data_IF_603915718065
#
_entry.id   IF_603915718065
#
_cell.length_a   1.000
_cell.length_b   1.000
_cell.length_c   1.000
_cell.angle_alpha   90.00
_cell.angle_beta   90.00
_cell.angle_gamma   90.00
#
_symmetry.space_group_name_H-M   'P 1'
#
loop_
_entity.id
_entity.type
_entity.pdbx_description
1 polymer ?
#
# COMPACT_ATOMS: atom_id res chain seq x y z
N UNK A 1 -26.06 -12.28 -2.05
CA UNK A 1 -24.86 -13.06 -1.23
C UNK A 1 -23.64 -12.26 -1.67
N UNK A 2 -23.11 -12.34 -0.64
CA UNK A 2 -21.40 -11.66 -0.08
C UNK A 2 -20.42 -12.00 -1.93
N UNK A 3 -20.11 -10.75 -2.13
CA UNK A 3 -19.10 -11.48 -3.41
C UNK A 3 -18.20 -11.77 -3.19
N UNK A 4 -17.50 -11.54 -1.66
CA UNK A 4 -15.89 -11.99 -1.25
C UNK A 4 -16.56 -12.64 -0.29
N UNK A 5 -16.03 -14.21 0.15
CA UNK A 5 -15.55 -14.87 1.04
C UNK A 5 -15.42 -14.69 2.12
N UNK A 6 -15.69 -13.57 3.33
CA UNK A 6 -15.13 -13.25 4.19
C UNK A 6 -15.33 -13.80 5.61
N UNK A 7 -13.83 -14.24 5.92
CA UNK A 7 -13.73 -15.14 7.00
C UNK A 7 -15.12 -14.53 8.22
N UNK A 8 -15.63 -15.28 9.07
CA UNK A 8 -16.80 -14.52 10.12
C UNK A 8 -16.01 -14.16 11.12
N UNK A 9 -16.37 -12.90 11.89
CA UNK A 9 -15.62 -11.84 12.85
C UNK A 9 -15.29 -12.63 13.82
N UNK A 10 -15.85 -13.44 14.42
CA UNK A 10 -15.82 -14.50 15.93
C UNK A 10 -14.50 -15.17 15.60
N UNK A 11 -14.41 -15.74 14.36
CA UNK A 11 -13.34 -16.91 13.88
C UNK A 11 -11.93 -16.49 13.88
N UNK A 12 -11.77 -15.18 14.19
CA UNK A 12 -10.29 -13.92 13.71
C UNK A 12 -9.98 -13.47 15.11
N UNK A 13 -8.86 -13.50 15.38
CA UNK A 13 -8.42 -12.49 15.93
C UNK A 13 -8.47 -10.86 14.99
N UNK A 14 -8.03 -10.13 14.02
CA UNK A 14 -8.16 -9.44 13.14
C UNK A 14 -8.66 -9.27 12.03
N UNK A 15 -9.77 -8.38 11.99
CA UNK A 15 -10.22 -8.29 10.65
C UNK A 15 -9.86 -7.73 9.40
N UNK A 16 -8.64 -6.93 9.49
CA UNK A 16 -7.40 -6.94 8.62
C UNK A 16 -5.70 -6.96 9.34
N UNK A 17 -4.88 -7.41 8.82
CA UNK A 17 -3.55 -6.73 8.45
C UNK A 17 -3.22 -6.36 7.53
N UNK A 18 -2.42 -5.82 7.58
CA UNK A 18 -1.35 -4.98 6.67
C UNK A 18 -0.21 -5.25 6.91
N UNK A 19 0.47 -5.17 5.70
CA UNK A 19 1.61 -5.69 5.15
C UNK A 19 2.53 -4.56 4.71
N UNK A 20 3.51 -3.52 4.84
CA UNK A 20 4.03 -2.32 4.31
C UNK A 20 5.50 -1.80 5.09
N UNK A 21 6.00 -0.57 4.98
CA UNK A 21 6.67 0.41 5.32
C UNK A 21 5.99 1.42 6.01
N UNK A 22 6.02 1.38 7.65
CA UNK A 22 5.98 2.60 8.01
C UNK A 22 6.89 3.47 8.62
N UNK A 23 6.80 4.73 7.80
CA UNK A 23 7.54 5.60 8.05
C UNK A 23 7.54 6.73 9.09
N UNK A 24 8.64 7.48 9.35
CA UNK A 24 8.15 8.64 9.81
C UNK A 24 8.39 10.22 9.06
N UNK A 25 6.98 10.59 8.83
CA UNK A 25 6.26 11.24 8.32
C UNK A 25 6.65 12.98 8.86
N UNK A 26 7.19 13.94 8.35
CA UNK A 26 7.96 15.05 9.12
C UNK A 26 7.05 16.13 7.90
N UNK A 27 6.44 17.00 8.82
CA UNK A 27 5.33 17.95 7.90
C UNK A 27 5.72 19.31 8.27
N UNK A 28 6.03 20.01 7.70
CA UNK A 28 6.58 21.40 7.81
C UNK A 28 5.37 22.36 8.29
N UNK A 29 4.39 21.60 8.18
CA UNK A 29 3.18 22.67 8.09
C UNK A 29 2.91 23.44 6.95
N UNK A 30 2.61 25.24 7.29
CA UNK A 30 2.32 25.78 5.83
C UNK A 30 3.47 26.19 4.69
N UNK A 31 5.02 25.73 5.93
CA UNK A 31 6.31 26.02 5.11
C UNK A 31 6.66 25.56 4.33
N UNK A 32 7.99 25.36 3.63
CA UNK A 32 9.03 24.61 3.08
C UNK A 32 9.77 23.53 3.82
N UNK A 33 9.93 22.72 3.13
CA UNK A 33 11.00 21.65 3.33
C UNK A 33 12.66 22.28 3.75
N UNK A 34 12.84 22.71 2.54
CA UNK A 34 13.69 23.53 2.59
C UNK A 34 14.62 24.86 3.66
N UNK A 35 13.27 25.32 4.48
CA UNK A 35 13.49 27.03 4.82
C UNK A 35 12.82 26.56 6.37
N UNK A 36 11.87 24.68 6.63
CA UNK A 36 11.42 25.10 7.85
C UNK A 36 12.81 24.95 8.92
N UNK A 37 12.38 25.12 10.14
CA UNK A 37 13.35 24.76 11.50
C UNK A 37 12.34 23.96 12.29
N UNK A 38 11.27 23.61 12.07
CA UNK A 38 9.98 23.24 12.86
C UNK A 38 9.21 22.34 12.14
N UNK A 39 9.10 20.58 12.02
CA UNK A 39 8.28 19.71 11.53
C UNK A 39 7.40 18.85 12.70
N UNK A 40 5.64 18.48 12.34
CA UNK A 40 5.24 17.92 13.22
C UNK A 40 5.73 16.33 12.82
N UNK A 41 5.65 15.73 13.53
CA UNK A 41 6.10 14.26 13.19
C UNK A 41 4.68 13.44 13.58
N UNK A 42 4.65 12.78 12.15
CA UNK A 42 3.43 11.78 12.29
C UNK A 42 4.07 10.34 11.64
N UNK A 43 3.02 8.95 11.71
CA UNK A 43 3.36 8.07 11.43
C UNK A 43 3.11 7.82 9.73
N UNK A 44 3.19 6.79 8.87
CA UNK A 44 2.46 6.98 7.57
C UNK A 44 3.30 5.79 6.34
N UNK A 45 2.23 5.43 5.53
CA UNK A 45 2.78 4.18 4.90
C UNK A 45 1.57 3.48 4.33
N UNK A 46 1.17 3.58 3.00
CA UNK A 46 0.17 3.59 1.86
C UNK A 46 -0.48 2.28 2.86
N UNK A 47 0.05 0.89 2.95
CA UNK A 47 -0.53 0.01 3.38
C UNK A 47 -1.09 0.17 4.87
N UNK A 48 -0.13 1.04 5.90
CA UNK A 48 -0.54 1.47 7.28
C UNK A 48 -1.74 2.42 7.48
N UNK A 49 -1.86 3.22 6.53
CA UNK A 49 -2.87 4.00 6.01
C UNK A 49 -4.47 3.13 6.30
N UNK A 50 -4.43 2.40 5.64
CA UNK A 50 -5.64 1.82 5.31
C UNK A 50 -6.20 1.02 6.48
N UNK A 51 -4.82 0.30 6.98
CA UNK A 51 -5.16 -0.33 8.32
C UNK A 51 -5.90 0.49 9.89
N UNK A 52 -4.95 1.90 9.92
CA UNK A 52 -5.51 2.83 10.93
C UNK A 52 -6.75 3.50 10.25
N UNK A 53 -7.21 3.53 8.76
CA UNK A 53 -8.26 4.47 8.53
C UNK A 53 -9.71 3.18 8.79
N UNK A 54 -9.39 2.07 8.74
CA UNK A 54 -10.33 1.03 9.35
C UNK A 54 -10.41 1.30 10.62
N UNK A 55 -9.61 1.09 11.91
CA UNK A 55 -9.12 1.34 13.04
C UNK A 55 -10.04 2.51 13.39
N UNK A 56 -9.73 3.46 12.91
CA UNK A 56 -10.13 4.82 13.43
C UNK A 56 -11.83 5.27 13.03
N UNK A 57 -11.88 5.00 11.88
CA UNK A 57 -13.61 5.20 11.28
C UNK A 57 -14.50 4.43 11.51
N UNK A 58 -14.30 3.08 11.19
CA UNK A 58 -15.00 1.37 11.29
C UNK A 58 -14.72 1.17 12.96
N UNK A 59 -13.74 1.20 13.78
CA UNK A 59 -13.76 0.41 15.04
C UNK A 59 -13.29 -1.06 14.59
N UNK A 60 -12.17 -1.32 13.35
CA UNK A 60 -12.22 -2.68 13.10
C UNK A 60 -10.68 -3.04 13.78
N UNK A 61 -10.68 -4.44 13.92
CA UNK A 61 -9.56 -5.11 15.08
C UNK A 61 -8.13 -4.70 13.80
N UNK A 62 -7.31 -4.06 14.04
CA UNK A 62 -6.10 -4.13 12.84
C UNK A 62 -4.81 -4.42 12.99
N UNK A 63 -4.01 -4.65 12.92
CA UNK A 63 -2.61 -5.13 13.12
C UNK A 63 -1.75 -4.69 11.73
N UNK A 64 -0.31 -4.08 11.99
CA UNK A 64 0.46 -3.91 11.18
C UNK A 64 1.66 -4.71 11.24
N UNK A 65 1.77 -5.24 9.61
CA UNK A 65 3.58 -6.31 9.69
C UNK A 65 4.22 -5.25 9.15
N UNK A 66 5.39 -5.23 9.48
CA UNK A 66 6.01 -3.94 9.66
C UNK A 66 7.99 -4.64 9.85
N UNK A 67 8.91 -3.84 10.01
CA UNK A 67 9.87 -4.09 10.89
C UNK A 67 10.73 -2.60 10.54
N UNK A 68 11.01 -2.12 12.42
CA UNK A 68 11.81 -1.28 12.65
C UNK A 68 12.79 -1.59 12.68
N UNK A 69 13.64 -0.35 12.70
CA UNK A 69 15.15 -0.59 13.24
C UNK A 69 15.21 0.20 15.02
N UNK A 70 15.97 -0.75 15.55
CA UNK A 70 15.71 -0.76 17.46
C UNK A 70 16.25 0.52 17.98
N UNK A 71 15.81 2.10 17.72
CA UNK A 71 16.04 3.20 18.13
C UNK A 71 15.43 3.66 18.47
N UNK A 72 15.42 5.16 19.35
CA UNK A 72 14.31 6.22 19.81
C UNK A 72 13.59 6.69 18.48
N UNK A 73 13.97 6.56 17.26
CA UNK A 73 12.64 6.80 15.98
C UNK A 73 11.84 5.65 15.67
N UNK A 74 12.55 4.17 15.77
CA UNK A 74 11.37 3.32 15.75
C UNK A 74 10.80 3.11 16.92
N UNK A 75 11.31 3.78 17.94
CA UNK A 75 10.25 3.46 19.23
C UNK A 75 8.67 4.46 19.49
N UNK A 76 9.61 5.84 18.61
CA UNK A 76 8.50 6.71 18.05
C UNK A 76 7.70 6.53 17.09
N UNK A 77 8.15 6.23 16.19
CA UNK A 77 6.88 5.09 15.23
C UNK A 77 5.73 4.05 15.49
N UNK A 78 6.73 3.55 16.47
CA UNK A 78 5.21 2.80 17.18
C UNK A 78 4.85 3.69 18.42
N UNK A 79 4.98 4.36 18.62
CA UNK A 79 4.19 4.57 20.15
C UNK A 79 3.11 5.41 18.98
N UNK A 80 3.63 6.54 17.88
CA UNK A 80 2.15 7.24 16.66
C UNK A 80 1.36 5.95 16.27
N UNK A 81 1.74 4.81 15.78
CA UNK A 81 0.90 3.35 15.64
C UNK A 81 0.16 2.74 16.59
N UNK A 82 0.57 3.13 17.81
CA UNK A 82 -0.24 2.55 18.98
C UNK A 82 -1.76 3.85 18.89
N UNK A 83 -1.28 5.16 18.80
CA UNK A 83 -2.25 6.34 19.12
C UNK A 83 -3.00 6.15 18.33
N UNK A 84 -3.12 5.33 17.07
CA UNK A 84 -3.42 4.92 15.75
C UNK A 84 -4.58 3.97 16.06
N UNK A 85 -4.46 3.42 17.03
CA UNK A 85 -5.26 2.56 17.31
C UNK A 85 -4.68 1.10 16.69
N UNK A 86 -3.58 0.85 16.34
CA UNK A 86 -3.34 -0.10 15.20
C UNK A 86 -2.37 -1.51 15.94
N UNK A 87 -2.81 -2.53 15.83
CA UNK A 87 -1.70 -3.36 16.75
C UNK A 87 -0.54 -3.74 16.78
N UNK A 88 0.12 -3.33 17.07
CA UNK A 88 1.86 -3.55 16.83
C UNK A 88 2.66 -4.62 17.60
N UNK A 89 1.90 -5.66 17.90
CA UNK A 89 2.77 -6.93 18.52
C UNK A 89 3.50 -8.14 17.03
N UNK A 90 2.86 -7.57 15.77
CA UNK A 90 3.87 -7.82 14.57
C UNK A 90 4.82 -6.84 14.01
N UNK A 91 5.18 -6.17 15.10
CA UNK A 91 6.61 -5.06 14.25
C UNK A 91 7.79 -6.08 14.72
N UNK A 92 8.33 -6.66 13.76
CA UNK A 92 9.78 -7.17 13.70
C UNK A 92 11.12 -5.86 14.09
N UNK A 93 11.91 -5.89 15.49
CA UNK A 93 12.46 -5.37 15.28
C UNK A 93 14.18 -5.34 14.90
N UNK A 94 14.74 -4.83 14.05
CA UNK A 94 15.99 -4.74 13.83
C UNK A 94 17.04 -4.22 14.56
N UNK A 95 18.25 -4.78 14.61
CA UNK A 95 19.25 -4.49 15.36
C UNK A 95 19.98 -3.13 15.05
N UNK A 96 19.87 -2.21 15.58
CA UNK A 96 20.46 -0.82 15.11
C UNK A 96 22.06 -0.71 15.45
N UNK A 97 22.61 -0.62 14.00
CA UNK A 97 24.47 -0.07 14.25
C UNK A 97 24.84 1.23 14.93
N UNK A 98 24.29 2.12 15.54
CA UNK A 98 24.57 3.51 16.17
C UNK A 98 24.53 4.22 14.89
N UNK A 99 24.48 4.05 13.64
CA UNK A 99 24.77 5.13 12.80
C UNK A 99 23.71 5.12 11.34
N UNK A 100 22.77 4.00 11.08
CA UNK A 100 22.37 3.44 10.23
C UNK A 100 22.74 3.22 9.05
N UNK A 101 23.76 2.40 9.28
CA UNK A 101 24.61 1.99 7.70
C UNK A 101 24.03 0.90 7.32
N UNK A 102 23.66 -0.22 8.53
CA UNK A 102 22.67 -1.46 7.69
C UNK A 102 21.49 -1.60 7.85
N UNK A 103 20.55 -0.74 9.14
CA UNK A 103 19.22 -0.67 9.25
C UNK A 103 18.51 0.94 9.26
N UNK A 104 17.82 1.46 9.11
CA UNK A 104 17.53 2.39 9.30
C UNK A 104 15.66 2.64 9.31
N UNK A 105 15.54 3.66 10.07
CA UNK A 105 13.58 3.34 10.01
C UNK A 105 13.53 4.64 8.51
N UNK A 106 12.65 4.82 7.69
CA UNK A 106 11.94 5.26 6.78
C UNK A 106 11.79 6.56 6.88
N UNK A 107 12.11 8.03 6.29
CA UNK A 107 12.06 8.99 6.54
C UNK A 107 11.23 9.52 5.70
N UNK A 108 9.89 9.95 5.52
CA UNK A 108 9.03 10.73 4.35
C UNK A 108 9.08 12.51 4.84
N UNK A 109 9.70 13.25 3.99
CA UNK A 109 8.73 14.88 4.34
C UNK A 109 7.95 15.32 3.18
N UNK A 110 6.64 15.87 3.98
CA UNK A 110 5.42 16.12 2.82
C UNK A 110 5.52 17.62 3.03
N UNK A 111 6.02 18.34 1.96
CA UNK A 111 5.49 19.58 1.71
C UNK A 111 3.76 19.79 1.26
N UNK A 112 2.82 20.40 1.93
CA UNK A 112 1.58 20.67 1.56
C UNK A 112 1.37 21.42 -0.25
N UNK A 113 0.46 20.99 -0.53
CA UNK A 113 -0.18 22.07 -1.95
C UNK A 113 -0.66 23.30 -1.58
N UNK A 114 -0.57 24.46 -2.38
CA UNK A 114 -0.74 25.30 -1.80
C UNK A 114 -1.36 26.15 -2.76
N UNK A 115 -2.59 26.86 -3.34
CA UNK A 115 -2.86 27.60 -4.57
C UNK A 115 -2.39 26.83 -5.89
N UNK A 116 -1.13 27.86 -6.16
CA UNK A 116 -0.61 27.11 -7.80
C UNK A 116 1.03 26.15 -7.27
N UNK A 117 1.11 26.45 -6.05
CA UNK A 117 2.34 25.30 -5.72
C UNK A 117 1.57 23.85 -5.32
N UNK A 118 2.24 23.10 -5.94
CA UNK A 118 1.89 21.62 -5.78
C UNK A 118 2.49 20.83 -4.74
N UNK A 119 2.07 19.52 -4.10
CA UNK A 119 2.67 19.10 -3.20
C UNK A 119 4.08 18.86 -3.66
N UNK A 120 4.96 18.50 -2.67
CA UNK A 120 6.02 17.92 -2.84
C UNK A 120 6.35 16.81 -1.81
N UNK A 121 6.74 15.61 -1.88
CA UNK A 121 7.32 14.64 -1.12
C UNK A 121 8.66 14.47 -1.68
N UNK A 122 9.62 14.06 -0.22
CA UNK A 122 10.86 13.61 0.14
C UNK A 122 11.18 12.43 1.07
N UNK A 123 10.98 11.40 0.24
CA UNK A 123 11.48 10.12 1.03
C UNK A 123 12.87 9.88 1.03
N UNK A 124 13.35 9.46 2.18
CA UNK A 124 14.93 8.74 2.52
C UNK A 124 14.55 7.69 2.96
N UNK A 125 14.68 6.49 2.11
CA UNK A 125 13.78 5.11 2.45
C UNK A 125 15.12 3.65 1.96
N UNK A 126 16.13 4.45 1.48
CA UNK A 126 17.10 3.39 1.78
C UNK A 126 18.06 2.47 2.93
N UNK A 127 17.99 1.54 2.92
CA UNK A 127 18.30 0.08 3.85
C UNK A 127 17.49 0.42 4.92
N UNK A 128 16.26 0.45 4.45
CA UNK A 128 14.98 0.57 5.71
C UNK A 128 15.14 -0.79 6.51
N UNK A 129 14.59 -0.87 7.79
CA UNK A 129 14.15 -2.52 8.31
C UNK A 129 13.50 -2.71 7.49
N UNK A 130 12.13 -2.79 6.77
CA UNK A 130 10.82 -3.32 6.33
C UNK A 130 11.33 -2.93 4.76
N UNK A 131 12.51 -2.89 3.82
CA UNK A 131 12.90 -3.55 2.83
C UNK A 131 13.84 -4.68 3.55
N UNK A 132 14.26 -5.04 4.46
CA UNK A 132 15.24 -6.25 4.52
C UNK A 132 14.47 -6.99 5.28
N UNK A 133 13.08 -7.20 5.15
CA UNK A 133 12.11 -8.41 5.05
C UNK A 133 12.85 -9.68 4.44
N UNK A 134 12.52 -10.86 4.69
CA UNK A 134 12.96 -11.69 3.98
C UNK A 134 11.67 -13.26 4.30
N UNK A 135 11.66 -14.07 3.27
CA UNK A 135 10.96 -15.10 3.50
C UNK A 135 11.53 -15.73 4.57
N UNK A 136 10.62 -16.73 5.31
CA UNK A 136 10.79 -17.11 6.61
C UNK A 136 10.95 -15.59 8.23
N UNK A 137 10.69 -14.65 7.74
CA UNK A 137 11.02 -13.60 8.94
C UNK A 137 9.45 -13.41 9.82
N UNK A 138 8.85 -14.07 9.05
CA UNK A 138 7.05 -13.98 9.51
C UNK A 138 6.53 -15.19 9.37
N UNK A 139 6.20 -15.76 11.00
CA UNK A 139 5.23 -16.94 10.90
C UNK A 139 3.90 -16.47 10.39
N UNK A 140 3.27 -16.49 8.76
CA UNK A 140 2.09 -16.71 8.23
C UNK A 140 1.50 -17.30 8.58
N UNK A 141 1.74 -18.87 8.69
CA UNK A 141 0.92 -20.32 9.27
C UNK A 141 0.28 -19.88 10.37
N UNK A 142 1.15 -19.37 11.52
CA UNK A 142 0.36 -19.00 12.92
C UNK A 142 -0.46 -17.52 12.88
N UNK A 143 0.25 -16.84 11.90
CA UNK A 143 -0.94 -15.76 11.67
C UNK A 143 -2.37 -15.56 11.15
N UNK A 144 -2.30 -16.77 9.93
CA UNK A 144 -3.34 -16.59 9.30
C UNK A 144 -3.94 -17.93 9.98
N UNK A 145 -3.59 -18.89 10.54
CA UNK A 145 -4.71 -19.78 11.07
C UNK A 145 -4.38 -19.88 12.06
N UNK A 146 -3.44 -19.92 13.29
CA UNK A 146 -4.01 -19.76 14.53
C UNK A 146 -4.34 -18.31 14.84
N UNK A 147 -4.01 -16.79 14.68
CA UNK A 147 -4.53 -15.76 15.44
C UNK A 147 -5.80 -15.70 14.48
N UNK A 148 -5.48 -15.96 13.27
CA UNK A 148 -6.79 -15.62 11.93
C UNK A 148 -7.27 -14.32 11.85
N UNK A 149 -7.13 -14.38 10.36
CA UNK A 149 -7.27 -12.95 9.54
C UNK A 149 -8.27 -12.90 8.50
N UNK A 150 -9.15 -12.27 8.44
CA UNK A 150 -10.11 -11.89 7.75
C UNK A 150 -9.89 -11.34 6.21
N UNK A 151 -8.97 -10.30 6.47
CA UNK A 151 -8.51 -9.33 5.45
C UNK A 151 -7.03 -9.20 5.24
N UNK A 152 -6.29 -9.73 4.12
CA UNK A 152 -4.24 -8.98 4.26
C UNK A 152 -4.58 -7.71 3.13
N UNK A 153 -3.53 -6.91 3.39
CA UNK A 153 -3.75 -5.54 3.11
C UNK A 153 -2.35 -5.16 2.55
N UNK A 154 -1.56 -4.81 1.27
CA UNK A 154 -0.49 -4.60 1.17
C UNK A 154 -0.45 -3.82 -0.29
N UNK A 155 0.33 -3.55 -0.98
CA UNK A 155 0.67 -3.16 -2.52
C UNK A 155 2.35 -2.68 -2.58
N UNK A 156 2.18 -2.35 -4.02
CA UNK A 156 3.24 -2.15 -4.82
C UNK A 156 4.33 -1.36 -4.68
N UNK A 157 4.18 -0.70 -3.52
CA UNK A 157 5.64 0.06 -2.79
C UNK A 157 5.66 -0.83 -2.05
N UNK A 158 5.45 -1.47 -1.24
CA UNK A 158 5.87 -3.06 -0.52
C UNK A 158 6.85 -3.65 -1.07
N UNK A 159 6.24 -3.75 -2.52
CA UNK A 159 6.93 -5.20 -3.48
C UNK A 159 7.83 -4.36 -4.04
N UNK A 160 7.72 -3.00 -3.85
CA UNK A 160 9.35 -2.48 -4.62
C UNK A 160 10.52 -1.89 -3.68
N UNK A 161 10.02 -2.24 -2.84
CA UNK A 161 11.32 -2.10 -1.26
C UNK A 161 12.72 -2.66 -2.18
N UNK A 162 12.64 -3.51 -2.26
CA UNK A 162 13.77 -4.38 -2.30
C UNK A 162 13.45 -5.84 -3.09
N UNK A 163 14.36 -5.88 -3.56
CA UNK A 163 14.50 -8.01 -4.49
C UNK A 163 13.47 -8.86 -3.89
N UNK A 164 14.03 -8.69 -2.37
CA UNK A 164 13.32 -9.86 -1.62
C UNK A 164 11.94 -9.59 -1.18
N UNK A 165 11.60 -8.38 -1.13
CA UNK A 165 10.27 -7.95 -0.41
C UNK A 165 9.01 -8.71 -1.49
N UNK A 166 9.40 -8.75 -2.49
CA UNK A 166 8.22 -9.74 -3.52
C UNK A 166 7.70 -10.97 -3.39
N UNK A 167 9.20 -11.74 -2.88
CA UNK A 167 8.95 -13.20 -2.54
C UNK A 167 8.49 -13.18 -0.74
N UNK A 168 8.50 -12.37 -0.09
CA UNK A 168 7.69 -12.66 0.94
C UNK A 168 6.12 -12.28 1.15
N UNK A 169 5.67 -11.18 -0.45
CA UNK A 169 4.11 -11.38 -0.71
C UNK A 169 3.63 -12.65 -1.18
N UNK A 170 4.99 -13.38 -1.99
CA UNK A 170 4.59 -14.69 -2.58
C UNK A 170 4.27 -16.00 -1.10
N UNK A 171 4.77 -15.63 -0.26
CA UNK A 171 5.15 -16.88 0.33
C UNK A 171 3.61 -16.10 1.71
N UNK A 172 3.26 -14.83 2.13
CA UNK A 172 2.42 -14.16 2.72
C UNK A 172 1.16 -14.59 1.96
N UNK A 173 0.63 -14.05 0.50
CA UNK A 173 -0.14 -14.34 -0.01
C UNK A 173 -0.36 -16.01 -0.03
N UNK A 174 0.30 -17.11 -0.14
CA UNK A 174 0.24 -18.12 -0.45
C UNK A 174 -0.60 -19.23 1.40
N UNK A 175 -0.25 -18.94 1.99
CA UNK A 175 -0.47 -18.99 3.44
C UNK A 175 -1.87 -18.48 3.84
N UNK A 176 -2.09 -16.68 3.79
CA UNK A 176 -3.30 -16.47 3.52
C UNK A 176 -4.88 -16.98 2.90
N UNK A 177 -4.34 -17.65 1.54
CA UNK A 177 -5.21 -18.01 0.30
C UNK A 177 -5.58 -19.65 1.24
N UNK A 178 -4.31 -20.53 1.59
CA UNK A 178 -4.46 -21.70 2.64
C UNK A 178 -5.84 -21.71 3.41
N UNK A 179 -5.38 -20.66 3.96
CA UNK A 179 -6.28 -20.33 5.53
C UNK A 179 -7.69 -19.79 5.44
N UNK A 180 -8.02 -19.34 4.05
CA UNK A 180 -9.30 -18.35 3.13
C UNK A 180 -9.48 -16.63 3.75
N UNK A 181 -7.84 -16.20 4.03
CA UNK A 181 -8.11 -14.61 4.32
C UNK A 181 -8.13 -14.03 2.88
N UNK A 182 -8.84 -13.22 2.76
CA UNK A 182 -9.65 -12.23 1.61
C UNK A 182 -8.31 -11.32 1.34
N UNK A 183 -7.61 -11.64 0.07
CA UNK A 183 -6.18 -10.37 -0.42
C UNK A 183 -6.09 -9.20 -0.90
N UNK A 184 -6.12 -8.16 -0.79
CA UNK A 184 -6.62 -7.06 -1.42
C UNK A 184 -4.88 -6.46 -1.49
N UNK A 185 -4.82 -5.69 -3.03
CA UNK A 185 -3.64 -5.37 -3.34
C UNK A 185 -3.61 -4.23 -4.27
N UNK A 186 -2.89 -3.30 -3.81
CA UNK A 186 -2.85 -1.65 -4.35
C UNK A 186 -1.66 -1.48 -4.80
N UNK A 187 -2.16 -1.75 -6.30
CA UNK A 187 -0.67 -1.35 -7.47
C UNK A 187 0.22 -0.24 -7.02
N UNK A 188 -0.04 1.28 -6.99
CA UNK A 188 -0.03 2.33 -6.27
C UNK A 188 1.93 2.28 -6.39
N UNK A 189 1.59 2.39 -7.77
CA UNK A 189 2.71 2.73 -8.97
C UNK A 189 3.83 4.08 -8.37
N UNK A 190 5.05 4.08 -8.10
CA UNK A 190 6.02 4.78 -7.53
C UNK A 190 7.05 5.00 -8.70
N UNK A 191 7.39 5.83 -9.63
CA UNK A 191 8.74 6.00 -10.57
C UNK A 191 9.91 5.88 -9.59
N UNK A 192 9.91 6.39 -8.51
CA UNK A 192 11.13 6.50 -7.90
C UNK A 192 11.54 5.42 -7.17
N UNK A 193 10.82 4.35 -6.60
CA UNK A 193 11.12 3.37 -6.49
C UNK A 193 11.32 1.80 -7.23
N UNK A 194 10.52 2.06 -8.54
CA UNK A 194 10.65 1.14 -9.35
C UNK A 194 12.20 1.68 -10.59
N UNK A 195 12.36 2.71 -10.41
CA UNK A 195 13.18 3.78 -11.70
C UNK A 195 14.68 2.57 -11.28
N UNK A 196 15.47 2.83 -9.97
CA UNK A 196 16.64 1.97 -10.14
C UNK A 196 16.62 0.93 -10.02
N UNK A 197 15.32 0.02 -9.60
CA UNK A 197 15.04 -1.60 -9.94
C UNK A 197 14.87 -1.88 -11.30
N UNK A 198 14.64 -1.22 -12.69
CA UNK A 198 14.57 -1.66 -14.25
C UNK A 198 12.98 -1.36 -14.43
N UNK A 199 12.39 -0.19 -14.09
CA UNK A 199 11.49 0.97 -14.24
C UNK A 199 10.30 0.16 -14.64
N UNK A 200 9.62 0.29 -15.55
CA UNK A 200 7.93 -0.65 -15.58
C UNK A 200 7.92 -1.84 -15.80
N UNK A 201 9.11 -2.27 -16.93
CA UNK A 201 9.21 -3.26 -17.13
C UNK A 201 9.32 -4.47 -15.91
N UNK A 202 10.19 -3.86 -14.95
CA UNK A 202 10.27 -4.39 -13.49
C UNK A 202 9.20 -4.65 -13.00
N UNK A 203 8.78 -3.71 -13.04
CA UNK A 203 7.15 -3.39 -11.93
C UNK A 203 6.47 -4.16 -12.61
N UNK A 204 6.10 -4.18 -14.17
CA UNK A 204 5.14 -5.57 -14.69
C UNK A 204 5.31 -6.79 -14.55
N UNK A 205 6.69 -6.88 -14.60
CA UNK A 205 6.89 -8.61 -13.86
C UNK A 205 6.51 -8.72 -12.65
N UNK A 206 6.93 -7.95 -11.55
CA UNK A 206 6.75 -8.28 -10.26
C UNK A 206 5.41 -8.27 -10.25
N UNK A 207 4.41 -7.28 -10.48
CA UNK A 207 2.91 -7.52 -10.01
C UNK A 207 2.07 -8.32 -11.02
N UNK A 208 2.62 -8.76 -12.41
CA UNK A 208 1.66 -9.81 -12.74
C UNK A 208 2.31 -10.89 -12.20
N UNK A 209 3.34 -11.47 -11.27
CA UNK A 209 3.25 -12.51 -10.70
C UNK A 209 2.95 -12.55 -9.53
N UNK A 210 2.63 -11.46 -8.83
CA UNK A 210 1.65 -11.05 -7.63
C UNK A 210 0.11 -11.17 -7.81
N UNK A 211 -0.65 -10.71 -9.02
CA UNK A 211 -1.50 -10.94 -9.41
C UNK A 211 -2.64 -11.93 -9.09
N UNK A 212 -2.10 -13.20 -9.86
CA UNK A 212 -2.70 -14.61 -9.72
C UNK A 212 -3.13 -15.35 -7.85
N UNK A 213 -2.76 -14.19 -6.85
CA UNK A 213 -2.66 -14.52 -5.56
C UNK A 213 -4.11 -13.68 -5.24
N UNK A 214 -4.41 -12.30 -5.54
CA UNK A 214 -5.24 -11.54 -5.93
C UNK A 214 -6.65 -11.44 -5.40
N UNK A 215 -7.52 -11.42 -4.20
CA UNK A 215 -8.65 -11.16 -4.30
C UNK A 215 -9.19 -9.68 -5.04
N UNK A 216 -9.15 -8.76 -4.74
CA UNK A 216 -9.14 -7.71 -4.66
C UNK A 216 -8.21 -6.75 -4.93
N UNK A 217 -8.20 -6.02 -6.28
CA UNK A 217 -6.98 -5.34 -6.74
C UNK A 217 -7.35 -3.83 -7.05
N UNK A 218 -6.45 -3.11 -6.54
CA UNK A 218 -6.56 -1.23 -6.79
C UNK A 218 -5.66 -0.58 -7.37
N UNK A 219 -6.60 0.26 -7.79
CA UNK A 219 -5.04 0.97 -8.54
C UNK A 219 -5.80 2.78 -9.05
N UNK A 220 -4.75 3.35 -9.55
CA UNK A 220 -5.24 4.39 -10.34
C UNK A 220 -5.31 4.11 -11.72
N UNK A 221 -5.76 5.16 -12.66
CA UNK A 221 -5.45 5.18 -13.90
C UNK A 221 -4.05 4.58 -14.60
N UNK A 222 -3.24 4.91 -13.98
CA UNK A 222 -1.58 5.33 -14.27
C UNK A 222 -0.96 3.68 -13.60
N UNK A 223 -2.09 3.30 -12.91
CA UNK A 223 -1.37 1.92 -12.62
C UNK A 223 -1.08 1.05 -12.81
N UNK A 224 -2.40 0.69 -13.94
CA UNK A 224 -2.94 -0.78 -14.65
C UNK A 224 -1.79 -0.24 -15.67
N UNK A 225 -1.57 0.64 -16.40
CA UNK A 225 -0.93 0.48 -17.35
C UNK A 225 0.75 0.35 -16.76
N UNK A 226 1.21 0.68 -15.84
CA UNK A 226 2.84 0.93 -15.18
C UNK A 226 2.70 -0.58 -14.64
N UNK A 227 1.83 -1.01 -13.64
CA UNK A 227 2.28 -2.34 -12.99
C UNK A 227 1.71 -3.49 -13.95
N UNK A 228 0.98 -3.64 -14.62
CA UNK A 228 0.50 -4.75 -15.79
C UNK A 228 0.26 -4.56 -17.10
N UNK A 229 0.62 -2.99 -17.38
CA UNK A 229 1.24 -3.12 -19.40
C UNK A 229 -0.50 -3.14 -19.78
N UNK A 230 -1.43 -2.85 -19.28
CA UNK A 230 -2.65 -2.59 -20.03
C UNK A 230 -2.54 -0.92 -20.24
N UNK A 231 -3.33 -1.02 -21.64
CA UNK A 231 -3.31 0.12 -22.07
C UNK A 231 -4.59 0.68 -21.97
N UNK A 232 -4.72 2.17 -21.29
CA UNK A 232 -6.35 3.12 -20.94
C UNK A 232 -6.03 3.65 -22.39
N UNK A 233 -7.10 3.16 -23.44
CA UNK A 233 -7.34 3.73 -24.60
C UNK A 233 -8.05 5.01 -24.38
N UNK A 234 -7.35 6.43 -25.28
CA UNK A 234 -8.04 7.80 -25.23
C UNK A 234 -7.33 8.87 -23.88
N UNK A 235 -6.91 7.82 -23.29
CA UNK A 235 -6.10 8.99 -22.29
C UNK A 235 -4.60 9.28 -22.75
N UNK A 236 -4.51 10.79 -22.71
CA UNK A 236 -3.04 11.19 -22.97
C UNK A 236 -2.16 10.89 -21.90
N UNK A 237 -0.53 11.65 -22.37
CA UNK A 237 0.26 11.22 -20.85
C UNK A 237 -0.30 12.46 -19.56
N UNK A 238 -1.57 12.94 -19.71
CA UNK A 238 -2.03 14.13 -18.81
C UNK A 238 -2.90 13.66 -17.90
N UNK A 239 -3.37 12.58 -18.47
CA UNK A 239 -4.92 12.10 -17.39
C UNK A 239 -5.79 13.26 -17.51
N UNK A 240 -5.85 14.08 -18.36
CA UNK A 240 -6.87 15.03 -18.56
C UNK A 240 -8.05 15.00 -18.39
N UNK A 241 -8.40 14.24 -18.96
CA UNK A 241 -10.36 13.56 -19.25
C UNK A 241 -10.66 11.93 -18.51
N UNK A 242 -11.06 12.45 -17.86
CA UNK A 242 -11.46 10.88 -16.78
C UNK A 242 -12.72 10.29 -17.83
N UNK A 243 -13.08 9.73 -18.55
CA UNK A 243 -13.98 8.56 -19.90
C UNK A 243 -14.22 7.44 -18.49
N UNK A 244 -15.06 7.25 -17.70
CA UNK A 244 -15.18 5.96 -17.24
C UNK A 244 -15.48 5.09 -17.68
N UNK A 245 -15.97 5.29 -19.31
CA UNK A 245 -15.77 3.93 -20.22
C UNK A 245 -14.37 3.54 -20.60
N UNK A 246 -13.94 4.64 -20.84
CA UNK A 246 -12.32 3.83 -20.75
C UNK A 246 -11.65 2.85 -20.03
N UNK A 247 -12.27 2.92 -18.34
CA UNK A 247 -11.35 2.40 -17.62
C UNK A 247 -12.47 1.26 -17.37
N UNK A 248 -13.83 1.26 -17.79
CA UNK A 248 -14.81 -0.09 -17.84
C UNK A 248 -13.69 -1.00 -18.76
N UNK A 249 -13.63 -0.46 -19.51
CA UNK A 249 -12.96 -1.88 -21.04
C UNK A 249 -11.16 -2.17 -20.10
N UNK A 250 -10.56 -1.06 -19.74
CA UNK A 250 -9.24 -1.63 -19.25
C UNK A 250 -9.87 -2.81 -17.79
N UNK A 251 -10.52 -2.51 -17.16
CA UNK A 251 -10.78 -3.37 -16.51
C UNK A 251 -11.09 -4.59 -16.51
N UNK A 252 -11.81 -4.48 -17.39
CA UNK A 252 -12.61 -5.76 -18.33
C UNK A 252 -11.64 -6.66 -18.83
N UNK A 253 -10.09 -5.73 -19.63
CA UNK A 253 -9.28 -6.74 -19.86
C UNK A 253 -8.50 -7.28 -19.00
N UNK A 254 -8.35 -6.71 -17.46
CA UNK A 254 -7.59 -7.36 -16.26
C UNK A 254 -8.35 -8.02 -15.47
N UNK A 255 -9.38 -7.79 -15.77
CA UNK A 255 -10.61 -9.15 -15.31
C UNK A 255 -10.25 -10.68 -16.00
N UNK A 256 -10.23 -10.45 -17.41
CA UNK A 256 -9.70 -11.68 -18.56
C UNK A 256 -8.73 -11.73 -18.09
N UNK A 257 -7.70 -11.56 -18.15
CA UNK A 257 -6.48 -11.28 -18.02
C UNK A 257 -6.03 -12.56 -16.27
N UNK A 258 -7.30 -12.20 -15.03
CA UNK A 258 -6.54 -12.20 -14.29
C UNK A 258 -8.03 -12.96 -13.72
N UNK A 259 -8.65 -14.19 -13.88
CA UNK A 259 -9.69 -14.50 -13.55
C UNK A 259 -9.93 -14.60 -12.01
N UNK A 260 -8.98 -14.64 -11.13
CA UNK A 260 -8.61 -15.12 -9.31
C UNK A 260 -9.17 -13.07 -9.29
N UNK A 261 -9.44 -12.88 -9.92
CA UNK A 261 -9.93 -11.15 -9.24
C UNK A 261 -11.12 -11.18 -9.23
N UNK A 262 -11.89 -11.04 -7.80
CA UNK A 262 -13.11 -10.83 -7.63
C UNK A 262 -13.84 -9.60 -7.60
N UNK A 263 -12.91 -8.66 -7.23
CA UNK A 263 -13.03 -6.71 -7.21
C UNK A 263 -11.83 -6.37 -7.60
N UNK A 264 -12.53 -5.20 -8.53
CA UNK A 264 -11.18 -4.35 -9.33
C UNK A 264 -11.88 -2.72 -8.67
N UNK A 265 -10.89 -2.31 -8.38
CA UNK A 265 -11.35 -0.53 -7.89
C UNK A 265 -10.14 0.06 -8.59
N UNK A 266 -10.85 1.15 -9.14
CA UNK A 266 -9.93 2.29 -9.91
C UNK A 266 -10.27 3.92 -9.10
N UNK A 267 -9.58 4.62 -8.69
CA UNK A 267 -9.62 5.76 -8.24
C UNK A 267 -9.62 6.66 -8.85
N UNK A 268 -10.58 7.04 -9.35
CA UNK A 268 -10.35 8.50 -10.36
C UNK A 268 -10.05 10.03 -9.65
N UNK A 269 -9.34 10.93 -10.11
CA UNK A 269 -8.82 12.19 -9.72
C UNK A 269 -8.83 13.07 -10.62
N UNK A 270 -9.64 14.31 -10.42
CA UNK A 270 -9.78 15.57 -11.50
C UNK A 270 -8.97 16.87 -10.70
N UNK A 271 -7.77 17.18 -10.71
CA UNK A 271 -7.10 18.07 -10.19
C UNK A 271 -7.53 19.50 -10.62
N UNK A 272 -8.64 20.01 -9.79
CA UNK A 272 -8.74 21.81 -10.00
C UNK A 272 -7.71 22.77 -9.49
N UNK A 273 -7.05 22.62 -8.54
CA UNK A 273 -5.66 23.04 -7.76
C UNK A 273 -5.40 22.71 -7.53
N UNK A 274 -4.26 22.73 -6.56
CA UNK A 274 -3.21 22.33 -5.49
C UNK A 274 -4.08 21.73 -4.35
N UNK A 275 -4.71 22.36 -3.71
CA UNK A 275 -5.64 22.21 -2.42
C UNK A 275 -7.47 21.65 -2.75
N UNK A 276 -7.30 21.79 -3.87
CA UNK A 276 -9.10 21.26 -4.77
C UNK A 276 -9.00 20.08 -5.74
N UNK A 277 -9.56 18.95 -5.22
CA UNK A 277 -9.64 17.92 -6.62
C UNK A 277 -10.96 17.33 -5.91
N UNK A 278 -11.18 16.79 -7.21
CA UNK A 278 -12.98 15.75 -7.31
C UNK A 278 -12.05 14.51 -7.62
N UNK A 279 -12.95 13.57 -6.81
CA UNK A 279 -13.04 12.45 -6.79
C UNK A 279 -14.36 11.49 -7.29
N UNK A 280 -13.69 10.80 -7.93
CA UNK A 280 -14.28 9.18 -8.15
C UNK A 280 -14.44 8.70 -8.00
N UNK A 281 -14.73 6.81 -8.23
CA UNK A 281 -14.62 5.43 -8.53
C UNK A 281 -15.48 5.10 -9.48
N UNK A 282 -14.52 3.81 -9.86
CA UNK A 282 -15.24 3.08 -10.76
C UNK A 282 -14.69 1.78 -10.08
N UNK A 283 -15.83 1.10 -9.82
CA UNK A 283 -15.54 -0.30 -8.99
C UNK A 283 -15.81 -1.78 -10.29
N UNK A 284 -15.65 -2.76 -10.06
CA UNK A 284 -15.84 -4.10 -11.02
C UNK A 284 -16.40 -5.10 -10.08
N UNK A 285 -16.75 -6.14 -10.21
CA UNK A 285 -17.16 -7.23 -9.75
C UNK A 285 -18.06 -8.16 -10.58
N UNK A 286 -17.97 -9.55 -10.96
CA UNK A 286 -18.94 -10.28 -11.45
C UNK A 286 -19.36 -10.06 -13.03
N UNK A 287 -18.54 -9.21 -14.00
CA UNK A 287 -19.01 -8.09 -15.17
C UNK A 287 -20.04 -7.29 -14.67
N UNK A 288 -20.67 -6.55 -13.58
CA UNK A 288 -21.35 -5.45 -12.97
C UNK A 288 -20.41 -4.11 -12.46
N UNK A 289 -20.33 -3.00 -13.22
CA UNK A 289 -19.39 -1.73 -12.96
C UNK A 289 -20.45 -1.11 -11.85
N UNK A 290 -19.90 -0.63 -11.16
CA UNK A 290 -20.45 0.82 -9.84
C UNK A 290 -19.40 1.72 -10.02
N UNK A 291 -19.96 2.94 -9.70
CA UNK A 291 -19.76 4.11 -9.80
C UNK A 291 -19.72 5.19 -8.57
N UNK A 292 -18.63 6.23 -8.07
CA UNK A 292 -19.02 6.45 -7.03
C UNK A 292 -18.33 8.10 -7.65
#
# INVERSE_FOLDING_TARGET
>A
MSVLNVRPAGSCRYDLVSLGEVMLRLDPGEGRIATSRHFTAWEGGGEYNVARGLRRCFGKRTAIVTALADNQVGRLIEDLILQGGVDTALIRWLPYDGVGRSVRNGLNFTERGFGLRGALGVSDRGNTAASQLRPGDIDWERLFGEDGVRWFHTGGIYAALAETTADVLVEAFTAARRHGTVISYDLNYRPSLWAPAGGKARAQEVNKRLAPYVDVMIGNEEDFTACLGFSVPGIDDTYSSLDPASFERTIGEVSAAFPNLTVIATTLRAVRSATVNDWGAVAWTAGVFAHA
#
